data_IF_023126796125
#
_entry.id   IF_023126796125
#
_cell.length_a   1.000
_cell.length_b   1.000
_cell.length_c   1.000
_cell.angle_alpha   90.00
_cell.angle_beta   90.00
_cell.angle_gamma   90.00
#
_symmetry.space_group_name_H-M   'P 1'
#
loop_
_entity.id
_entity.type
_entity.pdbx_description
1 polymer ?
#
# COMPACT_ATOMS: atom_id res chain seq x y z
N UNK A 1 60.70 5.31 -25.42
CA UNK A 1 60.37 6.58 -25.62
C UNK A 1 58.85 5.92 -26.17
N UNK A 2 58.08 6.15 -25.22
CA UNK A 2 56.53 6.18 -25.82
C UNK A 2 56.27 6.67 -24.31
N UNK A 3 55.60 8.10 -24.88
CA UNK A 3 54.36 9.04 -24.29
C UNK A 3 52.93 8.08 -24.01
N UNK A 4 52.79 8.02 -22.03
CA UNK A 4 51.53 8.04 -21.92
C UNK A 4 50.56 9.31 -22.11
N UNK A 5 49.67 9.50 -22.39
CA UNK A 5 48.59 10.99 -22.72
C UNK A 5 47.73 10.63 -21.31
N UNK A 6 47.79 10.97 -20.41
CA UNK A 6 46.46 11.47 -19.46
C UNK A 6 45.95 12.25 -20.00
N UNK A 7 44.68 11.97 -19.87
CA UNK A 7 42.58 12.30 -20.51
C UNK A 7 42.22 11.82 -19.01
N UNK A 8 41.97 13.30 -17.97
CA UNK A 8 40.87 13.33 -17.18
C UNK A 8 41.70 14.03 -16.18
N UNK A 9 41.48 15.22 -16.20
CA UNK A 9 41.63 16.18 -15.26
C UNK A 9 40.26 16.50 -14.25
N UNK A 10 39.77 16.32 -13.17
CA UNK A 10 38.86 16.85 -12.31
C UNK A 10 39.33 17.89 -11.85
N UNK A 11 38.98 19.09 -11.29
CA UNK A 11 38.92 20.04 -10.98
C UNK A 11 38.15 19.87 -9.44
N UNK A 12 39.31 19.78 -8.57
CA UNK A 12 38.71 19.33 -6.79
C UNK A 12 37.90 20.96 -6.76
N UNK A 13 36.97 21.16 -6.60
CA UNK A 13 36.44 22.50 -6.51
C UNK A 13 36.62 22.26 -4.83
N UNK A 14 37.52 23.44 -4.55
CA UNK A 14 37.51 23.74 -3.21
C UNK A 14 36.46 23.69 -1.86
N UNK A 15 36.48 23.30 -0.85
CA UNK A 15 35.33 23.03 -0.03
C UNK A 15 34.71 24.40 0.81
N UNK A 16 35.76 25.45 0.46
CA UNK A 16 35.44 26.42 0.92
C UNK A 16 34.95 27.42 -0.22
N UNK A 17 34.35 27.41 -1.47
CA UNK A 17 33.03 27.70 -2.00
C UNK A 17 31.83 27.65 -1.85
N UNK A 18 31.41 26.51 -1.33
CA UNK A 18 30.07 26.39 -0.82
C UNK A 18 29.72 27.00 0.27
N UNK A 19 30.74 27.33 1.15
CA UNK A 19 29.81 27.72 2.53
C UNK A 19 29.97 29.05 2.73
N UNK A 20 30.25 29.81 1.39
CA UNK A 20 30.24 31.14 0.94
C UNK A 20 29.07 31.37 0.52
N UNK A 21 28.46 30.30 0.01
CA UNK A 21 27.10 30.59 -0.91
C UNK A 21 26.07 30.18 0.15
N UNK A 22 26.05 29.21 1.61
CA UNK A 22 25.17 28.77 2.06
C UNK A 22 25.04 30.14 3.27
N UNK A 23 25.82 31.04 3.59
CA UNK A 23 25.91 32.16 4.11
C UNK A 23 25.30 33.20 3.64
N UNK A 24 25.22 33.38 2.33
CA UNK A 24 24.52 34.52 1.51
C UNK A 24 23.12 34.22 1.40
N UNK A 25 22.57 32.87 1.58
CA UNK A 25 21.23 32.71 1.47
C UNK A 25 20.26 32.92 2.97
N UNK A 26 21.22 33.01 3.94
CA UNK A 26 21.26 32.98 5.11
C UNK A 26 20.49 34.80 5.50
N UNK A 27 21.09 35.21 4.95
CA UNK A 27 21.41 36.50 5.51
C UNK A 27 20.35 37.13 4.42
N UNK A 28 19.84 37.13 3.10
CA UNK A 28 18.95 38.10 2.44
C UNK A 28 17.70 37.39 2.98
N UNK A 29 16.98 36.43 3.97
CA UNK A 29 16.03 36.31 4.40
C UNK A 29 15.58 36.81 5.14
N UNK A 30 16.15 37.70 6.18
CA UNK A 30 16.01 38.86 7.23
C UNK A 30 16.14 39.95 7.22
N UNK A 31 15.85 40.89 6.12
CA UNK A 31 15.76 42.40 5.76
C UNK A 31 14.19 42.72 5.06
N UNK A 32 13.74 41.84 4.97
CA UNK A 32 12.32 42.40 4.16
C UNK A 32 10.88 42.12 4.84
N UNK A 33 11.34 42.18 6.17
CA UNK A 33 9.90 42.32 7.34
C UNK A 33 9.99 43.62 7.64
N UNK A 34 10.33 44.79 7.30
CA UNK A 34 10.16 45.88 8.30
C UNK A 34 9.43 47.04 6.68
N UNK A 35 8.39 46.65 6.36
CA UNK A 35 7.76 47.57 5.54
C UNK A 35 6.51 47.81 6.05
N UNK A 36 5.94 48.41 6.43
CA UNK A 36 4.69 48.38 7.51
C UNK A 36 3.40 48.48 6.00
N UNK A 37 2.34 47.83 5.84
CA UNK A 37 1.42 48.35 4.69
C UNK A 37 0.20 48.39 5.95
N UNK A 38 -0.42 49.55 6.71
CA UNK A 38 -1.61 49.66 7.17
C UNK A 38 -2.76 49.27 6.89
N UNK A 39 -3.19 48.19 6.60
CA UNK A 39 -4.50 47.66 5.75
C UNK A 39 -5.61 48.52 6.73
N UNK A 40 -6.12 49.15 6.42
CA UNK A 40 -8.11 49.51 7.56
C UNK A 40 -8.76 48.64 7.29
N UNK A 41 -9.13 47.49 8.18
CA UNK A 41 -10.38 46.89 8.34
C UNK A 41 -11.34 47.91 8.25
N UNK A 42 -12.16 47.52 6.91
CA UNK A 42 -13.61 47.98 6.44
C UNK A 42 -14.26 46.89 7.13
N UNK A 43 -15.23 47.47 7.92
CA UNK A 43 -15.87 46.46 9.10
C UNK A 43 -17.42 46.60 7.90
N UNK A 44 -17.58 45.27 7.42
CA UNK A 44 -19.00 44.84 6.47
C UNK A 44 -19.53 44.64 7.68
N UNK A 45 -20.75 45.60 7.61
CA UNK A 45 -22.36 45.21 8.39
C UNK A 45 -22.78 44.75 7.68
N UNK A 46 -22.91 42.67 8.46
CA UNK A 46 -23.98 42.28 7.98
C UNK A 46 -25.85 42.53 7.85
N UNK A 47 -26.24 42.27 6.99
CA UNK A 47 -28.00 42.52 7.12
C UNK A 47 -28.70 42.46 8.15
N UNK A 48 -29.20 42.79 8.99
CA UNK A 48 -30.20 42.72 9.91
C UNK A 48 -31.49 41.57 9.80
N UNK A 49 -31.68 41.29 10.81
CA UNK A 49 -33.02 40.29 11.08
C UNK A 49 -33.92 40.91 10.53
N UNK A 50 -34.89 40.30 9.79
CA UNK A 50 -35.92 40.30 9.33
C UNK A 50 -36.28 40.65 7.83
N UNK A 51 -36.93 39.32 7.15
CA UNK A 51 -37.84 39.24 5.90
C UNK A 51 -37.35 37.70 5.46
N UNK A 52 -38.77 37.02 6.18
CA UNK A 52 -39.06 35.63 5.53
C UNK A 52 -40.02 35.52 4.24
N UNK A 53 -39.48 34.14 4.26
CA UNK A 53 -40.43 33.64 2.62
C UNK A 53 -39.64 33.57 1.78
N UNK A 54 -39.39 32.74 0.98
CA UNK A 54 -40.00 31.61 0.61
C UNK A 54 -39.73 29.85 0.61
N UNK A 55 -39.98 28.87 1.04
CA UNK A 55 -39.85 28.05 0.64
C UNK A 55 -40.22 27.62 -0.31
N UNK A 56 -39.27 26.97 -1.51
CA UNK A 56 -39.78 26.42 -2.59
C UNK A 56 -40.13 25.14 -2.55
N UNK A 57 -40.71 24.31 -2.59
CA UNK A 57 -41.27 23.03 -2.78
C UNK A 57 -40.35 22.81 -4.08
N UNK A 58 -39.86 21.68 -4.34
CA UNK A 58 -39.06 20.89 -5.53
C UNK A 58 -40.47 20.34 -5.87
N UNK A 59 -40.65 20.70 -7.55
CA UNK A 59 -41.80 19.57 -7.97
C UNK A 59 -40.67 19.01 -8.47
N UNK A 60 -41.80 17.28 -7.91
CA UNK A 60 -41.24 16.07 -8.81
C UNK A 60 -40.97 16.41 -10.22
N UNK A 61 -39.77 16.20 -11.26
CA UNK A 61 -39.95 16.08 -12.76
C UNK A 61 -39.41 14.47 -12.51
N UNK A 62 -40.30 13.83 -13.22
CA UNK A 62 -40.28 12.05 -13.90
C UNK A 62 -39.16 12.93 -15.22
N UNK A 63 -38.09 12.19 -15.05
CA UNK A 63 -36.98 11.82 -16.08
C UNK A 63 -36.55 10.17 -16.36
N UNK A 64 -36.78 9.93 -17.40
CA UNK A 64 -36.07 8.54 -17.59
C UNK A 64 -34.69 8.39 -17.19
N UNK A 65 -34.78 7.04 -16.10
CA UNK A 65 -33.36 6.61 -15.75
C UNK A 65 -32.42 6.84 -16.94
N UNK A 66 -31.49 7.46 -17.09
CA UNK A 66 -30.18 7.73 -17.86
C UNK A 66 -29.69 6.10 -17.20
N UNK A 67 -28.86 5.14 -17.86
CA UNK A 67 -28.76 4.06 -17.55
C UNK A 67 -26.94 4.48 -17.79
N UNK A 68 -26.57 4.70 -16.80
CA UNK A 68 -24.85 4.71 -16.32
C UNK A 68 -24.32 3.58 -16.18
N UNK A 69 -23.97 3.18 -17.78
CA UNK A 69 -23.02 2.38 -17.60
C UNK A 69 -21.53 2.29 -16.25
N UNK A 70 -21.42 2.29 -15.00
CA UNK A 70 -20.26 1.81 -14.93
C UNK A 70 -19.75 1.13 -15.02
N UNK A 71 -18.22 1.21 -15.65
CA UNK A 71 -17.60 -0.20 -16.14
C UNK A 71 -17.14 -1.12 -14.71
N UNK A 72 -18.16 -1.80 -15.46
CA UNK A 72 -18.00 -3.52 -14.59
C UNK A 72 -16.57 -4.00 -15.04
N UNK A 73 -15.95 -4.15 -13.72
CA UNK A 73 -14.71 -5.05 -13.87
C UNK A 73 -14.92 -6.40 -14.57
N UNK A 74 -14.55 -6.70 -16.07
CA UNK A 74 -14.30 -8.12 -16.31
C UNK A 74 -13.83 -9.00 -15.66
N UNK A 75 -14.74 -9.58 -14.59
CA UNK A 75 -14.63 -11.08 -13.72
C UNK A 75 -14.69 -11.91 -15.27
N UNK A 76 -13.57 -12.57 -15.20
CA UNK A 76 -13.75 -13.32 -16.33
C UNK A 76 -13.87 -15.19 -15.99
N UNK A 77 -14.78 -14.67 -14.56
CA UNK A 77 -14.56 -16.19 -13.67
C UNK A 77 -16.59 -16.25 -13.72
N UNK A 78 -17.43 -15.11 -13.76
CA UNK A 78 -19.02 -15.30 -13.58
C UNK A 78 -19.06 -16.01 -14.84
N UNK A 79 -18.71 -17.51 -14.93
CA UNK A 79 -19.90 -18.38 -15.56
C UNK A 79 -21.38 -17.92 -15.31
N UNK A 80 -22.62 -17.69 -15.88
CA UNK A 80 -23.20 -17.54 -15.83
C UNK A 80 -23.80 -18.74 -15.54
N UNK A 81 -24.10 -19.75 -14.77
CA UNK A 81 -24.96 -21.03 -14.81
C UNK A 81 -26.25 -21.11 -15.64
N UNK A 82 -26.41 -21.12 -16.71
CA UNK A 82 -27.42 -20.94 -17.57
C UNK A 82 -27.64 -22.72 -17.65
N UNK A 83 -29.09 -22.94 -16.87
CA UNK A 83 -29.30 -24.32 -17.15
C UNK A 83 -28.83 -25.45 -15.60
N UNK A 84 -29.50 -25.64 -13.97
CA UNK A 84 -29.32 -25.75 -13.27
C UNK A 84 -31.45 -26.20 -13.61
N UNK A 85 -31.11 -27.48 -13.57
CA UNK A 85 -32.65 -28.02 -13.58
C UNK A 85 -33.19 -28.23 -11.91
N UNK A 86 -34.66 -27.14 -12.08
CA UNK A 86 -35.64 -26.95 -10.81
C UNK A 86 -35.91 -28.46 -10.28
N UNK A 87 -35.35 -28.30 -9.19
CA UNK A 87 -35.95 -29.98 -8.44
C UNK A 87 -34.69 -30.43 -7.52
N UNK A 88 -33.19 -30.17 -7.64
CA UNK A 88 -32.06 -30.31 -7.32
C UNK A 88 -32.13 -29.52 -5.69
N UNK A 89 -31.86 -30.12 -4.49
CA UNK A 89 -31.50 -29.39 -3.32
C UNK A 89 -30.30 -28.65 -3.48
N UNK A 90 -30.34 -27.39 -3.66
CA UNK A 90 -29.35 -26.61 -3.81
C UNK A 90 -28.46 -26.64 -1.79
N UNK A 91 -27.86 -27.44 -1.76
CA UNK A 91 -27.23 -26.94 -0.60
C UNK A 91 -26.15 -26.00 -0.58
N UNK A 92 -26.46 -24.96 -0.27
CA UNK A 92 -25.90 -23.81 0.28
C UNK A 92 -25.05 -24.26 0.82
N UNK A 93 -24.03 -24.73 1.20
CA UNK A 93 -23.26 -24.86 2.27
C UNK A 93 -22.25 -23.43 2.45
N UNK A 94 -22.91 -22.45 3.23
CA UNK A 94 -22.22 -21.32 3.63
C UNK A 94 -21.21 -22.07 4.21
N UNK A 95 -20.28 -22.86 3.58
CA UNK A 95 -18.54 -22.70 4.30
C UNK A 95 -17.91 -21.25 4.20
N UNK A 96 -17.71 -20.94 5.24
CA UNK A 96 -16.64 -19.57 5.37
C UNK A 96 -15.50 -20.38 5.20
N UNK A 97 -14.90 -20.13 4.31
CA UNK A 97 -13.48 -20.02 3.81
C UNK A 97 -12.75 -18.99 3.73
N UNK A 98 -11.51 -19.88 5.19
CA UNK A 98 -10.51 -18.37 5.22
C UNK A 98 -9.07 -18.85 4.39
N UNK A 99 -8.98 -17.73 3.97
CA UNK A 99 -7.70 -17.73 2.95
C UNK A 99 -6.47 -16.81 3.53
N UNK A 100 -5.63 -17.70 3.23
CA UNK A 100 -4.07 -17.19 3.63
C UNK A 100 -2.86 -17.18 2.35
N UNK A 101 -2.75 -16.07 2.16
CA UNK A 101 -1.11 -15.83 1.30
C UNK A 101 -0.36 -16.12 2.11
N UNK A 102 1.17 -16.45 2.36
CA UNK A 102 1.98 -17.09 3.22
C UNK A 102 3.05 -16.74 2.15
N UNK A 103 4.06 -16.16 2.71
CA UNK A 103 5.80 -15.68 2.39
C UNK A 103 6.33 -16.19 3.33
N UNK A 104 7.59 -17.35 3.07
CA UNK A 104 8.71 -17.59 3.45
C UNK A 104 10.11 -17.48 3.20
N UNK A 105 10.39 -16.19 3.84
CA UNK A 105 11.30 -15.83 3.79
C UNK A 105 12.46 -15.85 4.84
N UNK A 106 13.63 -16.47 4.26
CA UNK A 106 15.13 -16.44 4.34
C UNK A 106 15.43 -14.62 5.29
N UNK A 107 16.64 -15.12 5.63
CA UNK A 107 17.08 -13.85 6.54
C UNK A 107 17.67 -13.15 5.77
N UNK A 108 17.67 -12.88 4.15
CA UNK A 108 18.00 -12.00 3.30
C UNK A 108 16.68 -11.45 2.37
N UNK A 109 15.52 -12.01 3.20
CA UNK A 109 13.95 -11.56 2.71
C UNK A 109 14.09 -12.44 1.15
N UNK A 110 14.80 -13.37 0.82
CA UNK A 110 14.32 -14.33 -0.17
C UNK A 110 13.48 -15.33 0.02
N UNK A 111 12.51 -15.41 -1.03
CA UNK A 111 11.43 -16.72 -0.49
C UNK A 111 12.22 -17.87 -0.57
N UNK A 112 11.72 -18.76 0.44
CA UNK A 112 12.08 -20.22 0.37
C UNK A 112 10.82 -20.99 -0.34
N UNK A 113 11.35 -21.81 -1.38
CA UNK A 113 10.05 -22.39 -2.12
C UNK A 113 10.17 -23.91 -1.46
N UNK A 114 8.74 -24.65 -2.24
CA UNK A 114 8.95 -26.00 -2.17
C UNK A 114 8.80 -26.70 -0.52
N UNK A 115 7.99 -25.81 0.13
CA UNK A 115 7.69 -26.24 1.58
C UNK A 115 6.78 -26.86 1.37
N UNK A 116 6.33 -28.30 2.07
CA UNK A 116 5.09 -29.34 1.74
C UNK A 116 3.90 -28.88 2.49
N UNK A 117 2.75 -28.74 2.34
CA UNK A 117 1.43 -28.84 2.80
C UNK A 117 1.66 -29.70 4.21
N UNK A 118 2.31 -30.18 4.61
CA UNK A 118 2.67 -31.20 6.18
C UNK A 118 3.12 -30.24 7.19
N UNK A 119 3.76 -28.98 6.94
CA UNK A 119 5.02 -28.94 7.33
C UNK A 119 4.02 -27.46 7.81
N UNK A 120 2.97 -27.02 7.41
CA UNK A 120 2.29 -25.55 7.75
C UNK A 120 1.67 -26.22 8.86
N UNK A 121 1.07 -25.13 9.74
CA UNK A 121 0.21 -25.19 10.64
C UNK A 121 -0.46 -23.82 10.47
N UNK A 122 -1.65 -24.04 10.77
CA UNK A 122 -2.81 -22.77 11.21
C UNK A 122 -3.54 -22.44 12.50
N UNK A 123 -2.90 -21.49 13.22
CA UNK A 123 -3.91 -21.74 14.03
C UNK A 123 -4.44 -20.56 14.15
N UNK A 124 -5.69 -20.76 14.66
CA UNK A 124 -6.78 -19.65 14.95
C UNK A 124 -7.27 -19.68 16.27
N UNK A 125 -7.11 -18.42 16.95
CA UNK A 125 -7.32 -18.01 18.55
C UNK A 125 -6.39 -18.88 19.39
N UNK A 126 -5.39 -19.53 18.81
CA UNK A 126 -4.12 -20.45 19.29
C UNK A 126 -5.16 -21.82 19.37
N UNK A 127 -6.42 -22.15 18.37
CA UNK A 127 -6.58 -23.35 17.94
C UNK A 127 -6.40 -23.80 16.46
N UNK A 128 -5.94 -25.42 16.34
CA UNK A 128 -5.55 -25.66 15.21
C UNK A 128 -6.26 -25.90 14.18
N UNK A 129 -5.74 -25.41 13.20
CA UNK A 129 -7.06 -25.92 11.94
C UNK A 129 -6.91 -26.48 10.90
N UNK A 130 -7.80 -26.87 10.03
CA UNK A 130 -7.36 -27.93 9.34
C UNK A 130 -7.26 -27.14 7.83
N UNK A 131 -6.43 -27.58 6.99
CA UNK A 131 -6.01 -26.89 5.59
C UNK A 131 -6.65 -27.66 4.82
N UNK A 132 -8.10 -27.26 4.19
CA UNK A 132 -8.24 -27.82 3.22
C UNK A 132 -7.99 -27.64 2.13
N UNK A 133 -7.17 -26.22 1.47
CA UNK A 133 -6.56 -26.32 0.28
C UNK A 133 -4.89 -25.79 0.15
N UNK A 134 -4.35 -26.17 -0.71
CA UNK A 134 -2.99 -25.53 -0.21
C UNK A 134 -2.28 -25.68 -2.00
N UNK A 135 -1.88 -24.39 -2.62
CA UNK A 135 -1.21 -23.91 -4.07
C UNK A 135 -0.34 -22.81 -3.68
N UNK A 136 0.86 -23.30 -4.60
CA UNK A 136 1.83 -22.62 -4.97
C UNK A 136 2.11 -21.84 -6.16
N UNK A 137 0.90 -21.62 -6.65
CA UNK A 137 0.74 -21.60 -8.15
C UNK A 137 1.39 -20.01 -8.45
N UNK A 138 2.46 -20.44 -9.23
CA UNK A 138 3.38 -18.96 -9.59
C UNK A 138 3.33 -18.12 -10.56
N UNK A 139 2.29 -18.83 -11.30
CA UNK A 139 1.87 -18.64 -12.54
C UNK A 139 0.40 -17.99 -13.05
N UNK A 140 -0.37 -17.65 -11.42
CA UNK A 140 -1.37 -17.09 -11.63
C UNK A 140 -0.98 -15.37 -12.01
N UNK A 141 -2.31 -14.99 -12.47
CA UNK A 141 -2.13 -13.45 -12.97
C UNK A 141 -2.61 -12.99 -11.37
N UNK A 142 -2.24 -11.73 -10.98
CA UNK A 142 -2.12 -10.84 -10.00
C UNK A 142 -2.91 -9.48 -10.00
N UNK A 143 -3.36 -9.16 -8.93
CA UNK A 143 -3.94 -7.71 -9.39
C UNK A 143 -3.44 -6.59 -8.20
N UNK A 144 -2.67 -5.75 -8.82
CA UNK A 144 -1.77 -5.12 -7.97
C UNK A 144 -2.47 -3.10 -8.02
N UNK A 145 -2.70 -2.91 -6.93
CA UNK A 145 -3.02 -1.05 -7.18
C UNK A 145 -2.00 -0.95 -6.12
N UNK A 146 -1.60 0.08 -6.99
CA UNK A 146 -0.20 0.91 -6.81
C UNK A 146 -0.62 2.40 -6.49
N UNK A 147 -0.74 2.37 -4.61
CA UNK A 147 -1.21 3.72 -4.49
C UNK A 147 -0.53 5.03 -3.81
N UNK A 148 0.05 5.76 -4.15
CA UNK A 148 1.23 6.79 -4.52
C UNK A 148 0.67 8.32 -3.55
N UNK A 149 1.53 8.32 -3.42
CA UNK A 149 1.39 9.64 -2.02
C UNK A 149 2.16 11.05 -3.18
N UNK A 150 1.42 11.38 -3.19
CA UNK A 150 2.00 12.64 -4.23
C UNK A 150 1.20 14.30 -3.87
N UNK A 151 2.41 14.45 -2.87
CA UNK A 151 1.50 15.78 -2.20
C UNK A 151 3.25 16.80 -2.86
N UNK A 152 2.83 18.32 -2.72
CA UNK A 152 3.65 19.77 -2.63
C UNK A 152 4.74 19.24 -2.08
N UNK A 153 4.67 19.40 -0.13
CA UNK A 153 5.36 19.49 0.77
C UNK A 153 6.32 18.13 0.03
N UNK A 154 6.10 17.05 0.09
CA UNK A 154 7.40 15.90 -0.20
C UNK A 154 8.19 16.26 -1.13
N UNK A 155 7.39 17.15 -2.44
CA UNK A 155 8.15 17.13 -3.65
C UNK A 155 9.12 18.51 -3.93
N UNK A 156 8.76 18.88 -2.91
CA UNK A 156 9.28 20.69 -2.58
C UNK A 156 10.76 20.07 -1.98
N UNK A 157 10.66 19.17 -0.86
CA UNK A 157 11.88 18.48 -0.03
C UNK A 157 12.85 17.67 -1.14
N UNK A 158 12.27 16.82 -1.90
CA UNK A 158 12.64 15.93 -2.66
C UNK A 158 12.45 15.59 -4.13
N UNK A 159 12.70 16.53 -4.93
CA UNK A 159 12.56 16.97 -6.67
C UNK A 159 13.12 16.05 -6.87
N UNK A 160 14.74 15.52 -6.79
CA UNK A 160 15.43 14.20 -7.46
C UNK A 160 14.71 12.90 -7.09
N UNK A 161 14.45 12.82 -5.46
CA UNK A 161 14.41 11.46 -4.87
C UNK A 161 12.43 11.17 -5.31
N UNK A 162 12.02 11.85 -5.88
CA UNK A 162 10.52 11.81 -6.24
C UNK A 162 10.67 11.07 -7.72
N UNK A 163 11.91 11.55 -8.60
CA UNK A 163 11.87 10.91 -10.02
C UNK A 163 12.54 9.85 -9.59
N UNK A 164 13.43 9.50 -8.96
CA UNK A 164 14.32 8.20 -8.62
C UNK A 164 12.91 7.05 -8.06
N UNK A 165 11.99 7.63 -7.47
CA UNK A 165 10.64 7.24 -7.02
C UNK A 165 10.11 6.36 -8.26
N UNK A 166 9.34 7.37 -9.38
CA UNK A 166 9.04 6.50 -10.56
C UNK A 166 9.53 6.09 -11.00
N UNK A 167 10.97 6.41 -11.74
CA UNK A 167 11.56 5.26 -12.30
C UNK A 167 11.51 4.13 -12.06
N UNK A 168 11.88 3.97 -10.47
CA UNK A 168 11.89 2.35 -10.16
C UNK A 168 10.19 2.08 -9.47
N UNK A 169 9.34 2.87 -9.41
CA UNK A 169 8.03 2.42 -9.95
C UNK A 169 7.78 1.81 -11.38
N UNK A 170 8.04 2.57 -12.21
CA UNK A 170 7.95 2.11 -13.56
C UNK A 170 8.43 0.35 -13.26
N UNK A 171 9.75 0.18 -12.80
CA UNK A 171 10.72 -0.93 -13.30
C UNK A 171 9.94 -1.55 -12.49
N UNK A 172 9.40 -1.62 -11.38
CA UNK A 172 8.19 -2.71 -10.77
C UNK A 172 6.60 -2.91 -12.19
N UNK A 173 6.40 -1.96 -12.76
CA UNK A 173 5.27 -2.21 -13.18
C UNK A 173 5.70 -3.76 -14.68
N UNK A 174 7.15 -3.06 -15.16
CA UNK A 174 7.95 -4.38 -16.05
C UNK A 174 8.41 -5.14 -15.70
N UNK A 175 8.36 -5.24 -14.47
CA UNK A 175 8.47 -6.98 -13.35
C UNK A 175 7.06 -7.39 -13.73
N UNK A 176 6.55 -7.28 -13.97
CA UNK A 176 5.06 -7.67 -14.24
C UNK A 176 4.59 -8.85 -15.19
N UNK A 177 3.95 -9.59 -15.10
CA UNK A 177 3.29 -10.78 -16.14
C UNK A 177 2.46 -9.63 -17.24
N UNK A 178 2.31 -9.95 -18.48
CA UNK A 178 1.50 -9.29 -19.57
C UNK A 178 -0.02 -9.35 -18.57
N UNK A 179 -0.42 -10.30 -18.39
CA UNK A 179 -1.43 -10.56 -18.09
C UNK A 179 -1.43 -10.36 -16.47
N UNK A 180 -0.95 -9.66 -15.61
CA UNK A 180 -0.86 -9.27 -14.91
C UNK A 180 -1.95 -7.68 -14.79
N UNK A 181 -2.84 -7.67 -13.47
CA UNK A 181 -3.63 -6.06 -13.72
C UNK A 181 -2.95 -5.23 -12.94
N UNK A 182 -2.85 -4.06 -12.98
CA UNK A 182 -2.39 -2.53 -12.66
C UNK A 182 -3.30 -1.81 -12.64
N UNK A 183 -3.71 -1.02 -11.18
CA UNK A 183 -3.80 0.30 -11.24
C UNK A 183 -3.18 1.08 -10.74
N UNK A 184 -3.22 2.22 -10.79
CA UNK A 184 -2.22 3.42 -9.89
C UNK A 184 -3.47 4.77 -9.63
N UNK A 185 -3.40 5.03 -8.09
CA UNK A 185 -4.21 5.26 -7.75
C UNK A 185 -3.11 6.56 -7.18
N UNK A 186 -3.65 7.99 -7.21
CA UNK A 186 -2.43 8.85 -6.26
C UNK A 186 -3.30 9.77 -5.48
N UNK A 187 -2.90 10.22 -4.73
CA UNK A 187 -3.48 10.81 -3.35
C UNK A 187 -2.57 12.03 -3.00
N UNK A 188 -3.50 13.19 -2.67
CA UNK A 188 -2.82 14.46 -2.00
C UNK A 188 -3.94 14.44 -1.06
N UNK A 189 -4.94 15.76 -0.96
CA UNK A 189 -5.67 16.00 -0.52
C UNK A 189 -7.22 15.16 -0.44
N UNK A 190 -7.15 14.03 -1.27
CA UNK A 190 -8.45 12.91 -1.79
C UNK A 190 -7.49 12.39 -2.89
N UNK A 191 -7.71 10.92 -2.88
CA UNK A 191 -7.26 10.13 -3.85
C UNK A 191 -8.13 10.11 -4.97
N UNK A 192 -7.15 9.85 -6.49
CA UNK A 192 -7.86 10.10 -7.85
C UNK A 192 -7.27 8.67 -8.41
N UNK A 193 -7.92 7.82 -9.29
CA UNK A 193 -7.80 6.69 -10.10
C UNK A 193 -7.61 7.28 -11.18
N UNK A 194 -5.86 7.56 -11.34
CA UNK A 194 -5.11 7.74 -12.60
C UNK A 194 -5.45 6.59 -13.92
N UNK A 195 -5.50 5.33 -13.64
CA UNK A 195 -5.85 4.56 -14.02
C UNK A 195 -6.20 3.20 -13.39
N UNK A 196 -7.78 2.31 -13.92
CA UNK A 196 -8.11 1.59 -13.32
C UNK A 196 -7.79 0.44 -13.83
N UNK A 197 -7.48 -0.81 -12.65
CA UNK A 197 -7.39 -2.12 -13.39
C UNK A 197 -7.13 -2.68 -14.59
N UNK A 198 -5.96 -2.97 -14.87
CA UNK A 198 -5.92 -2.84 -16.32
C UNK A 198 -4.38 -3.53 -16.92
N UNK A 199 -4.67 -4.20 -18.17
CA UNK A 199 -3.35 -5.01 -18.41
C UNK A 199 -2.47 -4.24 -19.15
N UNK A 200 -2.90 -3.46 -19.67
CA UNK A 200 -2.43 -2.53 -20.96
C UNK A 200 -1.43 -1.54 -20.18
N UNK A 201 -0.24 -1.67 -20.67
CA UNK A 201 1.26 -0.55 -20.19
C UNK A 201 0.98 0.51 -20.61
N UNK A 202 0.47 0.93 -21.54
CA UNK A 202 0.46 2.16 -22.30
C UNK A 202 -0.09 3.24 -21.73
N UNK A 203 -1.52 2.70 -20.98
CA UNK A 203 -2.58 3.42 -20.19
C UNK A 203 -1.58 3.45 -18.89
N UNK A 204 -1.11 2.36 -18.35
CA UNK A 204 0.04 2.74 -17.14
C UNK A 204 0.62 3.78 -16.79
N UNK A 205 1.56 3.84 -18.41
CA UNK A 205 2.38 4.48 -18.31
C UNK A 205 1.99 6.03 -18.67
N UNK A 206 1.12 6.50 -18.90
CA UNK A 206 0.18 7.63 -19.31
C UNK A 206 -0.24 7.87 -18.01
N UNK A 207 -0.64 7.21 -17.07
CA UNK A 207 -1.37 7.35 -15.68
C UNK A 207 0.12 8.15 -15.25
N UNK A 208 1.05 7.56 -14.95
CA UNK A 208 2.18 7.45 -14.37
C UNK A 208 3.09 9.18 -14.95
N UNK A 209 2.67 9.30 -16.16
CA UNK A 209 3.36 10.40 -16.64
C UNK A 209 2.42 11.44 -16.26
N UNK A 210 1.62 11.38 -15.57
CA UNK A 210 0.27 12.46 -14.98
C UNK A 210 1.13 12.94 -13.34
N UNK A 211 1.99 12.12 -12.63
CA UNK A 211 2.23 12.63 -11.51
C UNK A 211 3.62 13.32 -11.36
N UNK A 212 3.15 14.58 -12.44
CA UNK A 212 4.18 15.87 -12.44
C UNK A 212 4.29 16.78 -11.55
N UNK A 213 3.54 17.07 -11.33
CA UNK A 213 2.93 18.36 -10.40
C UNK A 213 2.20 18.19 -9.45
N UNK A 214 2.04 18.01 -8.31
CA UNK A 214 1.33 17.62 -7.36
C UNK A 214 0.01 19.16 -7.16
N UNK A 215 -0.77 18.98 -6.43
CA UNK A 215 -2.05 20.02 -6.53
C UNK A 215 -1.64 20.78 -5.00
N UNK A 216 -1.51 19.65 -4.01
CA UNK A 216 -1.67 19.94 -2.55
C UNK A 216 -0.86 19.36 -1.83
N UNK A 217 -0.96 20.36 -0.53
CA UNK A 217 0.50 19.95 0.44
C UNK A 217 -0.04 18.59 1.43
N UNK A 218 -1.06 18.20 1.40
CA UNK A 218 -1.89 17.25 2.51
C UNK A 218 -2.19 16.12 2.13
N UNK A 219 -2.57 14.99 2.84
CA UNK A 219 -1.96 13.75 2.92
C UNK A 219 -3.35 13.14 3.18
N UNK A 220 -4.02 12.26 2.53
CA UNK A 220 -5.46 11.68 2.50
C UNK A 220 -5.32 10.17 2.83
N UNK A 221 -4.13 9.46 3.13
CA UNK A 221 -3.57 8.71 3.17
C UNK A 221 -4.75 7.36 4.06
N UNK A 222 -5.57 7.47 4.94
CA UNK A 222 -5.73 6.68 5.73
C UNK A 222 -7.76 6.18 4.76
N UNK A 223 -8.01 7.33 4.27
CA UNK A 223 -9.06 7.07 3.06
C UNK A 223 -8.71 6.86 1.91
N UNK A 224 -7.36 7.06 0.90
CA UNK A 224 -6.83 6.19 0.28
C UNK A 224 -6.66 5.16 0.39
N UNK A 225 -6.05 4.55 1.61
CA UNK A 225 -5.90 3.02 1.79
C UNK A 225 -7.12 2.03 1.70
N UNK A 226 -7.87 3.04 2.64
CA UNK A 226 -9.38 2.21 2.76
C UNK A 226 -10.45 1.62 1.45
N UNK A 227 -10.29 2.79 0.68
CA UNK A 227 -11.31 3.18 -0.74
C UNK A 227 -10.30 1.91 -1.23
N UNK A 228 -9.09 1.79 -1.40
CA UNK A 228 -8.90 1.10 -2.59
C UNK A 228 -8.84 -0.57 -2.18
N UNK A 229 -8.82 -0.75 -1.05
CA UNK A 229 -8.63 -1.80 -0.35
C UNK A 229 -9.93 -2.61 -0.22
N UNK A 230 -11.32 -1.57 -0.19
CA UNK A 230 -12.70 -2.25 -0.27
C UNK A 230 -13.07 -2.19 -1.86
N UNK A 231 -12.22 -1.44 -2.74
CA UNK A 231 -12.33 -1.62 -4.16
C UNK A 231 -12.00 -3.11 -4.56
N UNK A 232 -11.20 -3.16 -3.82
CA UNK A 232 -10.23 -5.41 -4.36
C UNK A 232 -10.98 -6.33 -3.48
N UNK A 233 -11.50 -5.91 -2.56
CA UNK A 233 -12.32 -7.05 -2.21
C UNK A 233 -12.98 -8.42 -2.50
N UNK A 234 -13.53 -7.51 -3.46
CA UNK A 234 -14.55 -8.45 -4.84
C UNK A 234 -13.32 -9.36 -5.55
N UNK A 235 -12.05 -8.84 -5.61
CA UNK A 235 -11.25 -9.70 -6.65
C UNK A 235 -10.67 -10.91 -6.41
N UNK A 236 -10.77 -11.92 -6.78
CA UNK A 236 -10.90 -12.75 -6.76
C UNK A 236 -8.82 -13.34 -7.26
N UNK A 237 -8.54 -14.21 -6.51
CA UNK A 237 -7.27 -14.51 -6.84
C UNK A 237 -5.86 -14.18 -6.17
N UNK A 238 -4.94 -13.27 -6.35
CA UNK A 238 -3.80 -12.99 -5.91
C UNK A 238 -3.69 -11.64 -6.15
N UNK A 239 -3.98 -10.66 -4.71
CA UNK A 239 -3.81 -9.45 -5.33
C UNK A 239 -3.31 -8.69 -3.75
N UNK A 240 -2.78 -7.17 -4.49
CA UNK A 240 -2.25 -6.63 -3.25
C UNK A 240 -1.97 -5.18 -3.32
N UNK A 241 -1.96 -4.38 -2.44
CA UNK A 241 -1.60 -2.84 -2.74
C UNK A 241 -0.40 -2.67 -2.14
N UNK A 242 0.50 -1.64 -3.14
CA UNK A 242 1.71 -1.51 -3.12
C UNK A 242 1.68 0.04 -2.80
N UNK A 243 2.12 0.59 -1.65
CA UNK A 243 1.62 2.12 -0.77
C UNK A 243 3.52 2.21 -0.87
N UNK A 244 2.98 3.50 -1.95
CA UNK A 244 4.59 4.36 -1.61
C UNK A 244 4.25 5.81 -1.23
N UNK A 245 4.52 5.88 0.49
CA UNK A 245 3.74 6.86 0.99
C UNK A 245 5.07 7.00 1.91
N UNK A 246 4.71 8.42 2.83
CA UNK A 246 5.38 9.50 3.75
C UNK A 246 5.16 8.27 5.38
N UNK A 247 4.15 7.60 4.88
CA UNK A 247 3.26 6.96 6.15
C UNK A 247 2.52 8.33 6.99
N UNK A 248 2.57 9.40 6.94
CA UNK A 248 2.35 10.53 7.16
C UNK A 248 0.50 10.51 6.29
N UNK A 249 -0.20 10.71 7.63
CA UNK A 249 -1.86 11.59 7.75
C UNK A 249 -2.43 12.55 8.16
N UNK A 250 -2.73 13.28 7.49
CA UNK A 250 -2.78 14.95 7.58
C UNK A 250 -4.70 15.28 7.64
N UNK A 251 -5.08 14.40 6.37
CA UNK A 251 -6.29 15.26 5.99
C UNK A 251 -7.25 14.46 5.57
N UNK A 252 -7.16 12.80 6.22
CA UNK A 252 -8.36 11.83 6.11
C UNK A 252 -9.71 12.15 7.21
N UNK A 253 -10.63 12.14 6.64
CA UNK A 253 -11.60 11.75 7.57
C UNK A 253 -11.63 10.60 8.32
N UNK A 254 -11.07 9.63 7.74
CA UNK A 254 -11.20 8.69 8.95
C UNK A 254 -10.21 8.85 9.90
N UNK A 255 -10.16 8.03 11.17
CA UNK A 255 -9.33 7.98 12.23
C UNK A 255 -8.13 6.81 11.73
N UNK A 256 -7.13 6.74 12.26
CA UNK A 256 -6.04 5.59 12.32
C UNK A 256 -7.05 4.29 12.81
N UNK A 257 -7.26 4.24 13.74
CA UNK A 257 -8.06 2.96 14.10
C UNK A 257 -9.78 2.34 13.51
N UNK A 258 -10.22 3.30 12.62
CA UNK A 258 -11.06 2.93 12.07
C UNK A 258 -10.05 2.45 10.67
N UNK A 259 -9.47 3.32 9.84
CA UNK A 259 -9.10 3.13 8.56
C UNK A 259 -8.22 1.88 9.21
N UNK A 260 -7.61 1.57 10.36
CA UNK A 260 -6.63 0.03 10.23
C UNK A 260 -8.20 -1.57 10.46
N UNK A 261 -8.73 -0.83 10.87
CA UNK A 261 -10.47 -2.00 11.45
C UNK A 261 -10.48 -2.41 9.44
N UNK A 262 -11.09 -1.12 9.14
CA UNK A 262 -11.29 -1.05 7.64
C UNK A 262 -10.55 -1.96 6.88
N UNK A 263 -9.09 -1.69 6.99
CA UNK A 263 -7.89 -2.79 6.08
C UNK A 263 -7.97 -3.86 6.64
N UNK A 264 -7.82 -4.43 7.44
CA UNK A 264 -8.18 -5.47 8.02
C UNK A 264 -9.32 -6.38 7.68
N UNK A 265 -10.52 -5.91 8.12
CA UNK A 265 -11.76 -6.46 7.18
C UNK A 265 -11.87 -6.47 5.52
N UNK A 266 -10.96 -5.70 4.95
CA UNK A 266 -11.53 -5.74 3.30
C UNK A 266 -9.70 -6.98 3.36
N UNK A 267 -8.83 -7.29 4.08
CA UNK A 267 -8.35 -8.35 4.00
C UNK A 267 -7.44 -8.59 2.64
N UNK A 268 -7.12 -7.42 2.41
CA UNK A 268 -5.92 -7.07 0.77
C UNK A 268 -4.84 -6.76 1.73
N UNK A 269 -3.61 -7.69 1.09
CA UNK A 269 -2.08 -7.34 1.76
C UNK A 269 -1.84 -6.21 1.07
N UNK A 270 -1.04 -5.19 2.12
CA UNK A 270 -0.51 -3.67 1.76
C UNK A 270 1.14 -4.39 2.20
N UNK A 271 1.74 -3.87 1.11
CA UNK A 271 3.09 -3.90 1.02
C UNK A 271 3.26 -2.32 1.26
N UNK A 272 4.28 -1.85 2.01
CA UNK A 272 5.00 0.00 1.62
C UNK A 272 6.03 0.09 1.55
N UNK A 273 6.63 1.32 0.93
CA UNK A 273 7.64 1.80 0.58
C UNK A 273 7.32 2.80 1.41
N UNK A 274 8.52 3.32 1.91
CA UNK A 274 8.67 4.73 2.78
C UNK A 274 9.06 5.94 2.20
N UNK A 275 8.89 6.74 2.01
CA UNK A 275 9.75 7.84 1.18
C UNK A 275 10.21 8.79 2.38
N UNK A 276 10.15 8.33 3.58
CA UNK A 276 10.96 9.40 4.71
C UNK A 276 12.47 9.31 5.01
N UNK A 277 12.73 7.76 5.02
CA UNK A 277 14.03 7.12 5.99
C UNK A 277 15.03 8.04 5.47
N UNK A 278 15.22 8.28 3.82
CA UNK A 278 16.14 8.75 3.33
C UNK A 278 16.50 10.20 3.93
N UNK A 279 15.23 10.97 3.53
CA UNK A 279 15.61 12.39 4.20
C UNK A 279 15.57 12.72 5.86
N UNK A 280 15.26 11.35 6.57
CA UNK A 280 15.21 11.37 7.99
C UNK A 280 16.92 11.28 8.29
N UNK A 281 17.36 10.43 7.74
CA UNK A 281 19.22 10.25 7.88
C UNK A 281 20.11 11.80 7.69
N UNK A 282 19.49 12.63 6.65
CA UNK A 282 19.88 13.47 6.35
C UNK A 282 20.02 14.59 7.54
N UNK A 283 18.48 14.88 7.76
CA UNK A 283 18.01 16.12 8.25
C UNK A 283 18.11 15.80 10.18
N UNK A 284 18.31 14.23 10.80
CA UNK A 284 18.37 14.27 11.97
C UNK A 284 19.28 15.20 13.04
N UNK A 285 19.97 15.56 12.05
CA UNK A 285 20.91 16.31 13.00
C UNK A 285 20.03 17.77 13.53
N UNK A 286 19.19 18.20 12.57
CA UNK A 286 18.17 19.47 12.21
C UNK A 286 17.41 19.13 12.71
N UNK A 287 16.74 17.94 13.46
CA UNK A 287 15.28 17.64 13.51
C UNK A 287 15.13 17.87 15.15
N UNK A 288 13.95 18.36 15.72
CA UNK A 288 13.45 18.81 16.80
C UNK A 288 12.74 17.40 17.58
N UNK A 289 12.65 17.00 19.21
CA UNK A 289 12.15 15.82 19.12
C UNK A 289 10.46 15.59 18.66
N UNK A 290 10.04 16.57 18.86
CA UNK A 290 8.66 16.78 17.98
C UNK A 290 8.87 15.71 17.05
N UNK A 291 9.71 16.23 15.78
CA UNK A 291 9.63 16.09 14.30
C UNK A 291 10.51 14.95 14.70
N UNK A 292 11.15 14.13 15.15
CA UNK A 292 11.34 12.44 15.43
C UNK A 292 10.59 11.94 15.57
N UNK A 293 9.35 11.94 16.59
CA UNK A 293 8.37 11.70 17.12
C UNK A 293 7.37 10.88 16.07
N UNK A 294 7.01 12.35 15.07
CA UNK A 294 6.14 12.37 13.66
C UNK A 294 6.62 11.34 12.72
N UNK A 295 7.61 11.46 13.19
CA UNK A 295 8.74 9.94 11.74
C UNK A 295 8.35 8.66 12.47
N UNK A 296 8.87 8.69 13.44
CA UNK A 296 8.06 7.31 14.07
C UNK A 296 6.94 6.63 14.07
N UNK A 297 5.92 8.10 13.87
CA UNK A 297 4.34 7.40 14.27
C UNK A 297 4.23 7.29 12.85
N UNK A 298 4.82 7.56 11.59
CA UNK A 298 4.65 7.28 10.45
C UNK A 298 4.92 5.67 10.15
N UNK A 299 6.11 5.90 10.67
CA UNK A 299 6.68 4.71 10.16
C UNK A 299 6.33 3.05 10.77
N UNK A 300 5.52 3.03 12.65
CA UNK A 300 4.37 2.65 12.72
C UNK A 300 3.26 2.55 12.71
N UNK A 301 2.58 3.46 11.70
CA UNK A 301 1.68 3.26 10.96
C UNK A 301 1.93 2.14 9.49
N UNK A 302 3.13 2.45 8.89
CA UNK A 302 3.46 1.85 7.80
C UNK A 302 3.24 0.41 8.18
N UNK A 303 4.06 0.13 9.21
CA UNK A 303 4.43 -1.00 9.91
C UNK A 303 3.16 -1.44 9.99
N UNK A 304 2.02 -1.28 10.58
CA UNK A 304 0.76 -1.59 11.70
C UNK A 304 0.27 -2.05 9.96
N UNK A 305 -0.02 -1.43 9.26
CA UNK A 305 -0.98 -1.59 7.82
C UNK A 305 -0.52 -2.77 7.42
N UNK A 306 1.14 -3.10 7.38
CA UNK A 306 1.45 -4.10 6.27
C UNK A 306 1.23 -5.37 6.85
N UNK A 307 1.97 -5.41 8.51
CA UNK A 307 1.74 -6.55 9.17
C UNK A 307 0.49 -7.24 9.37
N UNK A 308 -0.10 -6.09 9.76
CA UNK A 308 -1.65 -7.02 9.93
C UNK A 308 -2.01 -7.49 9.19
N UNK A 309 -2.30 -6.98 7.45
CA UNK A 309 -2.86 -7.52 6.31
C UNK A 309 -1.93 -8.94 5.49
N UNK A 310 -0.94 -8.88 6.18
CA UNK A 310 0.33 -9.80 5.56
C UNK A 310 1.10 -9.72 4.56
N UNK A 311 1.68 -8.07 4.49
CA UNK A 311 2.32 -7.93 4.10
C UNK A 311 3.64 -7.08 4.44
N UNK A 312 4.32 -6.43 4.03
CA UNK A 312 5.73 -5.74 4.73
C UNK A 312 5.71 -4.17 4.27
N UNK A 313 6.88 -3.66 4.94
CA UNK A 313 7.13 -2.02 5.10
C UNK A 313 8.54 -1.96 4.93
N UNK A 314 8.45 -1.62 3.99
CA UNK A 314 10.28 -1.16 3.22
C UNK A 314 11.06 0.49 3.42
N UNK A 315 11.59 0.42 4.20
CA UNK A 315 12.34 1.67 4.64
C UNK A 315 13.92 1.88 4.28
N UNK A 316 13.50 2.47 2.97
CA UNK A 316 14.78 2.61 2.00
C UNK A 316 15.87 3.73 2.65
N UNK A 317 17.06 3.48 2.99
CA UNK A 317 18.27 4.73 3.37
C UNK A 317 18.67 5.66 1.71
N UNK A 318 18.83 5.15 1.39
CA UNK A 318 18.88 5.61 -0.42
C UNK A 318 18.53 5.06 -1.34
N UNK A 319 18.26 6.22 -2.23
CA UNK A 319 17.15 5.71 -3.71
C UNK A 319 17.59 4.62 -4.39
N UNK A 320 19.44 4.18 -4.23
CA UNK A 320 19.59 2.93 -4.82
C UNK A 320 19.14 1.71 -4.52
N UNK A 321 18.45 1.73 -3.42
CA UNK A 321 17.67 0.41 -2.85
C UNK A 321 16.07 0.30 -3.25
N UNK A 322 15.58 1.05 -4.08
CA UNK A 322 14.65 0.87 -5.21
C UNK A 322 14.09 -0.12 -5.61
N UNK A 323 15.36 -0.27 -6.23
CA UNK A 323 15.20 -1.36 -7.37
C UNK A 323 15.03 -2.70 -6.93
N UNK A 324 15.83 -3.02 -6.09
CA UNK A 324 15.51 -4.18 -5.27
C UNK A 324 14.75 -4.25 -4.09
N UNK A 325 13.91 -3.53 -3.84
CA UNK A 325 12.47 -3.38 -3.20
C UNK A 325 11.63 -4.08 -3.95
N UNK A 326 11.45 -3.09 -4.52
CA UNK A 326 10.46 -3.56 -6.00
C UNK A 326 10.27 -4.82 -6.69
N UNK A 327 11.83 -5.41 -7.03
CA UNK A 327 12.01 -6.52 -6.89
C UNK A 327 11.65 -7.51 -5.90
N UNK A 328 11.91 -7.66 -4.90
CA UNK A 328 11.49 -8.45 -3.61
C UNK A 328 10.47 -8.51 -3.69
N UNK A 329 9.47 -7.13 -3.55
CA UNK A 329 8.19 -7.07 -3.29
C UNK A 329 7.09 -7.85 -4.48
N UNK A 330 8.02 -7.76 -6.06
CA UNK A 330 7.19 -8.49 -6.73
C UNK A 330 8.00 -10.31 -6.53
N UNK A 331 8.66 -10.62 -6.13
CA UNK A 331 8.85 -11.97 -6.38
C UNK A 331 8.17 -12.13 -4.71
N UNK A 332 8.29 -11.50 -3.68
CA UNK A 332 7.15 -12.21 -2.77
C UNK A 332 5.84 -12.22 -2.85
N UNK A 333 5.03 -11.03 -3.95
CA UNK A 333 3.59 -11.28 -4.36
C UNK A 333 3.72 -12.69 -5.30
N UNK A 334 4.58 -12.75 -5.88
CA UNK A 334 4.33 -13.90 -7.21
C UNK A 334 4.64 -15.17 -6.22
N UNK A 335 5.71 -15.55 -4.98
CA UNK A 335 5.94 -17.02 -4.35
C UNK A 335 5.46 -16.35 -2.93
N UNK A 336 4.31 -17.15 -3.28
CA UNK A 336 3.33 -17.61 -2.06
C UNK A 336 2.68 -18.71 -1.97
N UNK A 337 2.45 -19.06 -0.52
CA UNK A 337 2.13 -20.24 -0.53
C UNK A 337 0.32 -20.13 0.16
N UNK A 338 -0.94 -20.42 -1.15
CA UNK A 338 -1.95 -19.76 -1.14
C UNK A 338 -3.05 -21.28 -0.30
N UNK A 339 -3.15 -21.14 1.12
CA UNK A 339 -3.51 -21.71 2.52
C UNK A 339 -5.25 -21.63 2.24
N UNK A 340 -5.90 -22.61 2.04
CA UNK A 340 -7.14 -22.42 1.94
C UNK A 340 -8.08 -22.94 3.73
N UNK A 341 -8.52 -22.69 4.58
CA UNK A 341 -8.82 -23.64 5.89
C UNK A 341 -10.49 -23.26 5.94
N UNK A 342 -11.19 -23.83 6.54
CA UNK A 342 -12.65 -23.77 7.07
C UNK A 342 -12.60 -23.41 8.65
N UNK A 343 -12.86 -22.45 9.38
CA UNK A 343 -12.63 -22.41 10.72
C UNK A 343 -13.58 -23.16 11.42
N UNK A 344 -12.80 -23.75 12.76
CA UNK A 344 -13.97 -24.44 13.25
C UNK A 344 -14.37 -23.98 14.42
N UNK A 345 -14.34 -22.59 14.15
CA UNK A 345 -15.14 -21.39 14.96
C UNK A 345 -15.97 -20.89 13.58
N UNK A 346 -17.47 -21.33 14.20
CA UNK A 346 -17.98 -20.76 12.79
C UNK A 346 -19.27 -19.79 13.74
N UNK A 347 -19.00 -19.44 14.94
CA UNK A 347 -19.57 -18.16 15.41
C UNK A 347 -19.80 -16.53 14.47
N UNK A 348 -20.39 -16.25 14.03
CA UNK A 348 -21.03 -14.95 13.16
C UNK A 348 -21.09 -13.53 13.78
N UNK A 349 -20.06 -13.36 14.85
CA UNK A 349 -20.26 -12.33 16.46
C UNK A 349 -19.70 -11.29 15.97
N UNK A 350 -18.77 -11.17 14.96
CA UNK A 350 -18.36 -9.85 14.55
C UNK A 350 -16.69 -9.31 15.13
N UNK A 351 -16.12 -10.41 16.35
CA UNK A 351 -15.16 -10.33 16.41
C UNK A 351 -14.35 -11.15 15.91
N UNK A 352 -12.96 -10.22 16.06
CA UNK A 352 -11.64 -10.29 15.32
C UNK A 352 -10.74 -11.85 15.83
N UNK A 353 -10.65 -12.62 14.65
CA UNK A 353 -9.97 -13.96 15.02
C UNK A 353 -8.44 -13.72 15.01
N UNK A 354 -7.80 -13.83 15.55
CA UNK A 354 -6.47 -13.91 15.07
C UNK A 354 -5.75 -15.29 14.48
N UNK A 355 -4.84 -14.88 13.39
CA UNK A 355 -4.18 -16.39 13.10
C UNK A 355 -3.20 -16.26 13.27
N UNK A 356 -2.04 -17.49 13.17
CA UNK A 356 -0.75 -17.76 13.82
C UNK A 356 -0.68 -19.04 12.64
N UNK A 357 0.53 -18.72 11.85
CA UNK A 357 0.88 -19.54 10.55
C UNK A 357 2.23 -20.17 11.57
N UNK A 358 2.59 -21.49 11.24
CA UNK A 358 3.71 -21.94 11.96
C UNK A 358 4.22 -22.88 10.99
N UNK A 359 5.20 -23.57 10.94
CA UNK A 359 6.05 -24.00 9.95
C UNK A 359 6.55 -25.31 11.08
N UNK A 360 6.30 -26.42 11.48
CA UNK A 360 6.11 -27.76 11.94
C UNK A 360 6.71 -28.97 11.42
N UNK A 361 7.69 -29.71 11.82
CA UNK A 361 7.89 -31.33 11.68
C UNK A 361 6.57 -32.07 11.67
N UNK A 362 6.38 -32.25 11.05
CA UNK A 362 4.93 -33.70 11.07
C UNK A 362 4.96 -34.67 11.72
N UNK A 363 6.06 -34.83 11.90
CA UNK A 363 6.61 -36.22 12.53
C UNK A 363 6.66 -35.91 14.28
N UNK A 364 6.78 -34.90 14.33
CA UNK A 364 7.46 -34.23 16.02
C UNK A 364 6.54 -33.17 16.65
N UNK A 365 5.88 -32.62 15.61
CA UNK A 365 5.51 -30.96 16.00
C UNK A 365 6.28 -29.67 16.28
N UNK A 366 7.88 -30.18 16.48
CA UNK A 366 8.56 -29.07 16.73
C UNK A 366 8.69 -28.04 15.33
N UNK A 367 9.47 -27.01 15.26
CA UNK A 367 9.60 -25.91 14.77
C UNK A 367 10.43 -26.86 13.76
N UNK A 368 10.35 -26.45 12.25
CA UNK A 368 10.67 -26.86 11.31
C UNK A 368 12.39 -26.24 10.98
N UNK A 369 13.18 -26.98 10.85
CA UNK A 369 14.32 -26.55 10.90
C UNK A 369 14.54 -26.41 9.26
N UNK A 370 14.66 -25.55 8.66
CA UNK A 370 15.15 -25.77 6.92
C UNK A 370 16.97 -25.19 6.63
N UNK A 371 17.36 -26.49 5.80
CA UNK A 371 19.33 -25.85 5.89
C UNK A 371 19.50 -25.38 3.97
N UNK A 372 20.17 -25.00 3.90
CA UNK A 372 21.17 -24.50 2.81
C UNK A 372 21.44 -26.15 2.03
N UNK A 373 21.91 -25.80 0.70
CA UNK A 373 22.42 -27.15 -0.20
C UNK A 373 23.98 -27.47 0.98
N UNK A 374 24.23 -26.75 1.65
CA UNK A 374 25.43 -27.15 2.47
C UNK A 374 25.16 -27.40 4.05
N UNK A 375 23.56 -28.23 4.10
CA UNK A 375 23.38 -28.68 5.28
C UNK A 375 23.53 -27.40 6.26
N UNK A 376 23.31 -25.96 6.02
CA UNK A 376 23.44 -25.36 7.07
C UNK A 376 21.88 -24.50 7.62
N UNK A 377 22.03 -24.57 8.90
CA UNK A 377 20.46 -23.85 9.15
C UNK A 377 19.81 -22.41 8.51
N UNK A 378 19.42 -22.89 7.95
CA UNK A 378 18.46 -21.04 7.71
C UNK A 378 17.90 -20.56 8.41
N UNK A 379 17.91 -19.46 8.77
CA UNK A 379 16.99 -18.47 9.40
C UNK A 379 15.60 -18.37 8.83
N UNK A 380 14.37 -18.17 9.22
CA UNK A 380 13.07 -17.77 8.55
C UNK A 380 12.37 -17.33 9.13
N UNK A 381 11.37 -15.99 8.58
CA UNK A 381 10.40 -15.69 8.64
C UNK A 381 9.07 -16.08 8.05
N UNK A 382 7.67 -15.68 8.61
CA UNK A 382 6.57 -15.90 7.80
C UNK A 382 6.11 -14.94 8.00
N UNK A 383 5.47 -14.52 6.81
CA UNK A 383 4.45 -13.38 6.72
C UNK A 383 3.22 -13.90 6.34
N UNK A 384 2.22 -13.54 7.14
CA UNK A 384 0.80 -13.58 6.50
C UNK A 384 0.03 -12.77 7.37
N UNK A 385 -1.42 -12.73 6.99
CA UNK A 385 -2.19 -11.87 8.05
C UNK A 385 -2.35 -12.54 9.16
N UNK A 386 -2.41 -11.36 9.71
CA UNK A 386 -2.75 -11.54 11.74
C UNK A 386 -4.02 -12.17 11.86
N UNK A 387 -5.11 -12.18 11.23
CA UNK A 387 -6.26 -12.34 11.48
C UNK A 387 -7.57 -11.80 10.78
N UNK A 388 -8.81 -11.85 10.52
CA UNK A 388 -9.89 -11.17 10.00
C UNK A 388 -10.94 -10.68 11.07
N UNK A 389 -11.62 -9.87 10.77
CA UNK A 389 -13.22 -10.01 11.24
C UNK A 389 -13.86 -11.06 11.07
N UNK A 390 -15.11 -12.21 12.06
CA UNK A 390 -15.22 -13.02 12.00
C UNK A 390 -16.63 -12.46 11.04
N UNK A 391 -17.59 -13.08 10.31
CA UNK A 391 -19.10 -12.29 9.59
C UNK A 391 -19.89 -12.02 11.34
N UNK A 392 -20.97 -10.99 10.65
CA UNK A 392 -22.26 -10.67 11.54
C UNK A 392 -23.27 -11.53 11.35
N UNK A 393 -23.95 -12.27 11.96
CA UNK A 393 -25.31 -12.67 11.23
C UNK A 393 -26.08 -11.29 11.04
N UNK A 394 -26.18 -11.82 9.47
CA UNK A 394 -27.68 -10.59 9.19
C UNK A 394 -28.70 -10.73 10.22
N UNK A 395 -29.63 -10.13 10.38
CA UNK A 395 -30.48 -10.33 11.69
C UNK A 395 -31.81 -9.60 10.36
#
# INVERSE_FOLDING_TARGET
MLRRQNVFGFDIVSSNGLMKYLKAIVFSGAVLVLAGVSFRFAAAQGPGPGQSETVAKPKKKDAPAEVTDEPKIPSKFSKKDKDVPEGLPTFSSDVNTVQLEVAVLDNHGHFIPNIPRGNFRVLEDNVPQQISGFSTNADAPMTVAMVIEFNALFQQYWSQGWYQTLVASYGFVETLKPDDYVAIIAYDLRPEILTDFTTDRGKIQEAMQRLRIPGFSESNMYDALVDTAQRMTNIEGRKAILLIATGRDTFSKLTFDKARKAIQEAGVPIYAISLLQAFRIVADAYMSDSQRMDFLQADNQLNTFTRETGGEAFFPRFYGEFPNIFRDIGNALRNQYSIAYSPSNQVKDGKFRKIKVELVNPDNGEQLRITDQKNKPIKYSIVAKQGYTAPRAVE
#
